data_IF_363119654843
#
_entry.id   IF_363119654843
#
_cell.length_a   1.000
_cell.length_b   1.000
_cell.length_c   1.000
_cell.angle_alpha   90.00
_cell.angle_beta   90.00
_cell.angle_gamma   90.00
#
_symmetry.space_group_name_H-M   'P 1'
#
loop_
_entity.id
_entity.type
_entity.pdbx_description
1 polymer ?
#
# COMPACT_ATOMS: atom_id res chain seq x y z
N UNK A 1 22.41 -39.55 8.97
CA UNK A 1 21.09 -38.84 8.63
C UNK A 1 20.83 -37.86 9.87
N UNK A 2 20.78 -37.72 10.81
CA UNK A 2 20.37 -36.55 11.99
C UNK A 2 21.13 -35.23 12.21
N UNK A 3 22.64 -35.23 11.77
CA UNK A 3 23.22 -34.09 11.59
C UNK A 3 23.44 -33.56 10.15
N UNK A 4 22.51 -34.37 9.47
CA UNK A 4 22.25 -33.40 7.82
C UNK A 4 21.64 -33.09 7.80
N UNK A 5 20.44 -33.18 9.09
CA UNK A 5 18.88 -32.57 9.06
C UNK A 5 18.84 -31.49 10.18
N UNK A 6 19.66 -31.29 10.98
CA UNK A 6 20.56 -30.51 11.70
C UNK A 6 21.30 -29.30 10.92
N UNK A 7 22.00 -29.41 10.13
CA UNK A 7 22.86 -28.23 9.10
C UNK A 7 22.25 -28.06 8.20
N UNK A 8 20.70 -29.00 7.08
CA UNK A 8 19.93 -28.24 6.23
C UNK A 8 19.14 -27.29 7.39
N UNK A 9 18.07 -27.66 8.35
CA UNK A 9 17.77 -26.74 9.18
C UNK A 9 18.25 -25.73 9.59
N UNK A 10 18.92 -25.85 10.54
CA UNK A 10 20.11 -24.33 10.44
C UNK A 10 20.37 -23.19 9.22
N UNK A 11 20.31 -23.83 8.01
CA UNK A 11 20.77 -23.37 6.97
C UNK A 11 19.74 -22.90 6.51
N UNK A 12 18.60 -23.25 6.35
CA UNK A 12 17.40 -22.47 6.09
C UNK A 12 16.62 -21.16 7.05
N UNK A 13 16.94 -21.40 8.20
CA UNK A 13 16.89 -20.56 9.31
C UNK A 13 17.75 -19.15 9.79
N UNK A 14 18.86 -19.78 9.14
CA UNK A 14 20.25 -18.59 8.47
C UNK A 14 19.33 -17.29 7.33
N UNK A 15 19.01 -18.36 6.21
CA UNK A 15 18.48 -17.36 5.08
C UNK A 15 17.39 -16.37 5.64
N UNK A 16 16.63 -17.03 6.84
CA UNK A 16 14.82 -16.20 6.88
C UNK A 16 15.55 -15.25 7.54
N UNK A 17 16.70 -15.31 8.15
CA UNK A 17 17.22 -13.48 9.00
C UNK A 17 17.84 -13.03 8.06
N UNK A 18 18.18 -13.32 6.75
CA UNK A 18 18.89 -12.21 5.90
C UNK A 18 17.86 -11.40 5.18
N UNK A 19 16.73 -11.71 5.52
CA UNK A 19 15.48 -10.72 4.31
C UNK A 19 15.60 -9.30 5.16
N UNK A 20 16.22 -8.63 4.68
CA UNK A 20 15.81 -6.94 4.61
C UNK A 20 14.12 -6.86 4.16
N UNK A 21 13.33 -5.96 5.09
CA UNK A 21 12.26 -6.09 4.86
C UNK A 21 12.34 -4.28 4.08
N UNK A 22 12.33 -4.14 3.13
CA UNK A 22 12.24 -2.79 2.46
C UNK A 22 10.86 -1.83 2.95
N UNK A 23 10.55 -1.10 3.10
CA UNK A 23 9.12 -0.22 2.82
C UNK A 23 9.30 0.78 1.87
N UNK A 24 8.60 0.25 0.20
CA UNK A 24 7.50 0.90 -0.67
C UNK A 24 7.14 1.77 0.07
N UNK A 25 6.79 3.09 -0.45
CA UNK A 25 5.47 3.93 -0.27
C UNK A 25 5.20 4.65 -1.42
N UNK A 26 3.82 4.27 -1.46
CA UNK A 26 3.25 5.24 -2.95
C UNK A 26 2.23 5.89 -2.56
N UNK A 27 2.42 7.03 -3.06
CA UNK A 27 1.12 8.17 -3.17
C UNK A 27 0.38 8.25 -4.31
N UNK A 28 -0.89 7.93 -3.04
CA UNK A 28 -2.09 7.84 -4.37
C UNK A 28 -2.58 9.44 -3.94
N UNK A 29 -3.22 9.98 -5.17
CA UNK A 29 -3.90 11.26 -5.50
C UNK A 29 -5.36 11.53 -6.10
N UNK A 30 -5.98 12.00 -4.84
CA UNK A 30 -7.42 12.19 -5.03
C UNK A 30 -8.25 13.08 -6.04
N UNK A 31 -6.49 14.18 -6.47
CA UNK A 31 -7.17 14.91 -8.01
C UNK A 31 -7.16 14.10 -9.24
N UNK A 32 -6.26 13.14 -9.55
CA UNK A 32 -6.15 12.35 -10.27
C UNK A 32 -7.59 11.59 -10.80
N UNK A 33 -8.54 11.68 -10.23
CA UNK A 33 -9.58 11.40 -10.93
C UNK A 33 -10.55 12.21 -11.73
N UNK A 34 -9.29 13.69 -11.99
CA UNK A 34 -9.70 14.67 -12.63
C UNK A 34 -9.38 15.02 -14.23
N UNK A 35 -7.95 14.09 -14.24
CA UNK A 35 -7.60 14.19 -15.13
C UNK A 35 -8.37 13.80 -16.83
N UNK A 36 -8.32 13.64 -18.54
CA UNK A 36 -8.41 13.68 -18.89
C UNK A 36 -8.15 12.33 -19.08
N UNK A 37 -9.09 11.25 -20.35
CA UNK A 37 -9.24 9.87 -20.74
C UNK A 37 -7.93 10.11 -21.49
N UNK A 38 -6.99 9.33 -21.51
CA UNK A 38 -6.84 7.84 -20.87
C UNK A 38 -6.10 7.97 -18.95
N UNK A 39 -6.06 8.96 -18.94
CA UNK A 39 -4.71 8.98 -17.71
C UNK A 39 -5.77 9.53 -16.14
N UNK A 40 -6.82 9.28 -16.58
CA UNK A 40 -7.63 9.74 -15.44
C UNK A 40 -6.76 8.33 -14.42
N UNK A 41 -6.91 8.15 -12.87
CA UNK A 41 -6.70 7.86 -11.86
C UNK A 41 -7.15 7.24 -10.90
N UNK A 42 -7.90 6.12 -10.76
CA UNK A 42 -8.87 6.02 -9.67
C UNK A 42 -8.38 4.82 -8.50
N UNK A 43 -8.51 4.48 -7.43
CA UNK A 43 -8.04 3.51 -6.27
C UNK A 43 -8.10 2.05 -7.06
N UNK A 44 -9.24 1.41 -8.26
CA UNK A 44 -8.91 0.50 -9.23
C UNK A 44 -7.85 0.49 -9.92
N UNK A 45 -7.02 1.24 -10.04
CA UNK A 45 -6.24 1.31 -11.00
C UNK A 45 -4.39 0.99 -10.53
N UNK A 46 -4.73 0.59 -8.93
CA UNK A 46 -3.60 0.40 -8.17
C UNK A 46 -3.86 -1.11 -8.02
N UNK A 47 -2.12 -1.48 -8.57
CA UNK A 47 -1.64 -2.76 -8.58
C UNK A 47 -1.75 -3.12 -6.57
N UNK A 48 -2.59 -3.99 -5.82
CA UNK A 48 -2.64 -3.94 -4.61
C UNK A 48 -1.26 -4.65 -4.09
N UNK A 49 -0.66 -5.27 -4.98
CA UNK A 49 1.00 -6.00 -4.61
C UNK A 49 2.47 -5.06 -5.09
N UNK A 50 2.12 -4.22 -5.73
CA UNK A 50 2.93 -2.70 -5.97
C UNK A 50 3.76 -2.37 -4.78
N UNK A 51 3.00 -2.32 -3.97
CA UNK A 51 3.78 -0.97 -2.74
C UNK A 51 3.56 -1.58 -1.70
N UNK A 52 4.43 -1.75 -0.35
CA UNK A 52 4.44 -2.06 1.02
C UNK A 52 3.30 -1.54 1.91
N UNK A 53 3.18 0.02 0.89
CA UNK A 53 2.58 1.13 2.12
C UNK A 53 1.79 1.96 0.91
N UNK A 54 0.67 2.36 1.05
CA UNK A 54 -0.15 3.54 0.22
C UNK A 54 -0.47 4.40 1.08
N UNK A 55 -0.50 5.66 0.26
CA UNK A 55 -0.52 7.48 1.28
C UNK A 55 -1.55 8.19 0.54
N UNK A 56 -2.80 8.06 0.95
CA UNK A 56 -3.82 8.73 0.71
C UNK A 56 -3.17 10.62 0.55
N UNK A 57 -2.76 10.77 -0.55
CA UNK A 57 -3.23 12.56 -0.68
C UNK A 57 -4.34 13.22 -1.09
N UNK A 58 -4.64 14.01 -0.61
CA UNK A 58 -4.53 14.08 0.89
C UNK A 58 -5.78 14.60 1.25
N UNK A 59 -5.76 14.75 2.71
CA UNK A 59 -6.75 15.55 3.61
C UNK A 59 -6.75 16.84 3.71
N UNK A 60 -7.67 17.30 4.31
CA UNK A 60 -7.81 18.79 4.90
C UNK A 60 -7.65 19.03 6.58
N UNK A 61 -7.42 20.30 6.51
CA UNK A 61 -8.00 20.32 8.50
C UNK A 61 -9.45 21.39 8.41
N UNK A 62 -10.31 21.15 8.82
CA UNK A 62 -11.65 22.29 8.92
C UNK A 62 -11.83 22.64 10.83
N UNK A 63 -11.42 23.51 11.73
CA UNK A 63 -12.00 23.85 12.86
C UNK A 63 -10.64 23.02 13.76
N UNK A 64 -9.78 23.21 13.39
CA UNK A 64 -8.08 22.09 13.54
C UNK A 64 -8.83 20.47 14.01
N UNK A 65 -9.86 20.33 12.95
CA UNK A 65 -9.88 18.95 12.70
C UNK A 65 -9.35 17.80 11.58
N UNK A 66 -9.68 17.04 11.27
CA UNK A 66 -9.21 16.42 9.87
C UNK A 66 -10.48 16.52 9.60
N UNK A 67 -10.11 17.05 7.84
CA UNK A 67 -11.14 16.60 7.15
C UNK A 67 -11.08 16.21 5.65
N UNK A 68 -11.92 15.68 5.08
CA UNK A 68 -11.88 15.01 3.65
C UNK A 68 -11.50 16.83 2.71
N UNK A 69 -10.28 16.58 1.73
CA UNK A 69 -10.42 17.60 0.63
C UNK A 69 -11.36 17.66 -0.36
N UNK A 70 -11.71 16.37 -0.68
CA UNK A 70 -12.37 16.02 -2.32
C UNK A 70 -14.00 15.37 -1.57
N UNK A 71 -14.85 15.57 -2.77
CA UNK A 71 -16.64 15.71 -2.30
C UNK A 71 -16.60 14.12 -2.24
N UNK A 72 -15.88 13.36 -2.63
CA UNK A 72 -16.03 12.07 -2.92
C UNK A 72 -14.71 10.96 -2.05
N UNK A 73 -14.16 11.91 -1.50
CA UNK A 73 -13.01 11.19 -1.04
C UNK A 73 -13.57 10.11 0.41
N UNK A 74 -15.04 10.20 1.21
CA UNK A 74 -15.01 9.06 1.95
C UNK A 74 -15.39 7.51 0.54
N UNK A 75 -15.81 7.87 -0.35
CA UNK A 75 -16.27 6.62 -1.21
C UNK A 75 -14.79 6.04 -1.84
N UNK A 76 -13.83 7.12 -2.04
CA UNK A 76 -12.65 6.83 -2.27
C UNK A 76 -12.01 5.98 -1.46
N UNK A 77 -11.77 6.81 0.00
CA UNK A 77 -11.47 5.54 1.28
C UNK A 77 -11.71 4.35 1.11
N UNK A 78 -13.02 3.69 0.55
CA UNK A 78 -13.44 2.19 1.02
C UNK A 78 -12.88 2.34 0.04
N UNK A 79 -12.95 2.31 -1.03
CA UNK A 79 -12.43 1.56 -2.59
C UNK A 79 -10.82 1.64 -2.15
N UNK A 80 -10.23 2.44 -2.00
CA UNK A 80 -8.82 2.67 -1.32
C UNK A 80 -8.22 1.27 -0.41
N UNK A 81 -8.89 1.24 0.80
CA UNK A 81 -8.78 0.31 1.76
C UNK A 81 -9.22 -0.89 1.35
N UNK A 82 -10.32 -0.66 0.60
CA UNK A 82 -10.59 -2.69 -0.12
C UNK A 82 -9.44 -3.19 -0.48
N UNK A 83 -8.26 -2.70 -1.33
CA UNK A 83 -7.28 -3.04 -2.13
C UNK A 83 -6.45 -3.95 -0.64
N UNK A 84 -6.61 -3.85 0.83
CA UNK A 84 -5.65 -4.23 1.67
C UNK A 84 -6.57 -6.03 1.60
N UNK A 85 -7.25 -6.35 1.22
CA UNK A 85 -7.82 -7.80 0.49
C UNK A 85 -7.81 -8.19 -0.39
N UNK A 86 -6.90 -7.81 -1.50
CA UNK A 86 -6.70 -8.14 -2.37
C UNK A 86 -5.30 -8.92 -2.86
#
# INVERSE_FOLDING_TARGET
MGKLLLVSGLALLLQMQMGSSYILSCYFTNWAQYRPPPTVYMPHNIDPCLCTHLLYAFATMKNNQIATFEWNDVTLYGEFNALKNQ
#
